data_IF_997152506397
#
_entry.id   IF_997152506397
#
_cell.length_a   1.000
_cell.length_b   1.000
_cell.length_c   1.000
_cell.angle_alpha   90.00
_cell.angle_beta   90.00
_cell.angle_gamma   90.00
#
_symmetry.space_group_name_H-M   'P 1'
#
loop_
_entity.id
_entity.type
_entity.pdbx_description
1 polymer ?
#
# COMPACT_ATOMS: atom_id res chain seq x y z
N UNK A 1 -46.61 -32.13 -20.08
CA UNK A 1 -46.36 -31.64 -21.11
C UNK A 1 -45.29 -31.93 -22.04
N UNK A 2 -45.00 -32.90 -22.87
CA UNK A 2 -44.06 -33.19 -23.34
C UNK A 2 -44.34 -34.20 -25.13
N UNK A 3 -43.40 -33.03 -25.40
CA UNK A 3 -43.24 -33.24 -27.19
C UNK A 3 -42.54 -32.51 -27.69
N UNK A 4 -40.73 -33.03 -28.27
CA UNK A 4 -40.80 -33.82 -28.91
C UNK A 4 -40.25 -33.23 -30.65
N UNK A 5 -38.85 -33.27 -31.14
CA UNK A 5 -38.46 -33.19 -32.61
C UNK A 5 -38.63 -32.21 -33.13
N UNK A 6 -37.69 -31.88 -34.06
CA UNK A 6 -36.62 -32.33 -34.70
C UNK A 6 -36.17 -31.35 -35.88
N UNK A 7 -34.64 -31.53 -36.14
CA UNK A 7 -34.46 -30.66 -37.21
C UNK A 7 -32.47 -31.12 -37.20
N UNK A 8 -32.13 -32.24 -37.76
CA UNK A 8 -31.33 -32.75 -38.53
C UNK A 8 -30.32 -32.24 -39.33
N UNK A 9 -28.79 -31.67 -39.91
CA UNK A 9 -28.21 -32.70 -40.73
C UNK A 9 -26.75 -31.86 -41.60
N UNK A 10 -25.69 -32.45 -40.49
CA UNK A 10 -24.62 -33.16 -41.56
C UNK A 10 -23.80 -31.70 -42.54
N UNK A 11 -22.76 -31.82 -41.82
CA UNK A 11 -20.89 -32.24 -41.87
C UNK A 11 -20.45 -32.04 -43.56
N UNK A 12 -19.20 -32.00 -43.89
CA UNK A 12 -18.06 -32.70 -43.65
C UNK A 12 -17.10 -32.36 -43.78
N UNK A 13 -16.20 -32.89 -43.54
CA UNK A 13 -14.35 -32.87 -42.89
C UNK A 13 -13.44 -33.11 -44.29
N UNK A 14 -12.17 -32.70 -44.47
CA UNK A 14 -11.26 -33.91 -44.96
C UNK A 14 -9.84 -32.80 -44.54
N UNK A 15 -8.78 -32.68 -43.53
CA UNK A 15 -7.93 -34.06 -43.76
C UNK A 15 -6.48 -33.64 -44.85
N UNK A 16 -5.83 -33.25 -43.92
CA UNK A 16 -4.12 -33.42 -44.17
C UNK A 16 -3.39 -32.77 -45.19
N UNK A 17 -2.23 -32.96 -45.36
CA UNK A 17 -0.95 -33.17 -44.76
C UNK A 17 -0.16 -32.07 -44.86
N UNK A 18 1.19 -32.50 -43.59
CA UNK A 18 2.77 -31.90 -43.82
C UNK A 18 3.83 -33.14 -44.23
N UNK A 19 5.09 -33.13 -44.83
CA UNK A 19 6.29 -32.33 -44.56
C UNK A 19 7.11 -32.44 -45.66
N UNK A 20 8.48 -32.32 -45.30
CA UNK A 20 9.64 -32.81 -44.20
C UNK A 20 10.75 -31.52 -44.51
N UNK A 21 11.57 -31.37 -43.03
CA UNK A 21 12.73 -31.12 -42.42
C UNK A 21 13.92 -31.66 -43.27
N UNK A 22 14.85 -30.66 -43.76
CA UNK A 22 16.44 -31.13 -43.63
C UNK A 22 17.51 -29.91 -43.56
N UNK A 23 18.26 -30.57 -42.77
CA UNK A 23 19.90 -30.01 -42.11
C UNK A 23 20.97 -30.30 -43.08
N UNK A 24 21.42 -29.49 -43.09
CA UNK A 24 23.24 -29.02 -43.18
C UNK A 24 23.81 -27.96 -42.20
N UNK A 25 25.21 -28.61 -41.93
CA UNK A 25 26.54 -27.87 -41.57
C UNK A 25 27.49 -27.04 -42.13
N UNK A 26 27.97 -26.27 -41.58
CA UNK A 26 29.77 -25.79 -41.50
C UNK A 26 30.07 -25.32 -42.30
N UNK A 27 30.61 -23.49 -41.48
CA UNK A 27 31.84 -22.97 -41.12
C UNK A 27 32.66 -22.61 -42.40
N UNK A 28 33.43 -21.51 -42.39
CA UNK A 28 34.47 -21.08 -41.95
C UNK A 28 35.10 -19.62 -42.42
N UNK A 29 34.82 -18.55 -41.55
CA UNK A 29 36.20 -17.92 -40.81
C UNK A 29 37.20 -16.93 -42.46
N UNK A 30 36.73 -15.31 -42.52
CA UNK A 30 37.91 -14.81 -42.88
C UNK A 30 38.20 -13.55 -43.11
N UNK A 31 38.66 -12.68 -42.56
CA UNK A 31 39.54 -11.05 -43.24
C UNK A 31 38.86 -10.43 -44.27
N UNK A 32 38.88 -9.11 -44.53
CA UNK A 32 39.59 -7.65 -43.92
C UNK A 32 39.56 -7.15 -44.50
N UNK A 33 39.30 -5.65 -43.78
CA UNK A 33 39.54 -4.27 -45.13
C UNK A 33 38.91 -4.32 -46.62
N UNK A 34 38.75 -2.71 -47.52
CA UNK A 34 39.27 -1.71 -47.35
C UNK A 34 38.09 -0.59 -47.88
N UNK A 35 37.80 0.26 -47.60
CA UNK A 35 37.53 1.72 -48.13
C UNK A 35 36.34 1.83 -48.61
N UNK A 36 35.98 2.88 -48.03
CA UNK A 36 35.10 3.86 -48.60
C UNK A 36 34.67 5.37 -47.69
N UNK A 37 35.11 6.08 -47.60
CA UNK A 37 35.24 7.89 -47.72
C UNK A 37 34.07 8.45 -47.43
N UNK A 38 32.98 8.47 -46.70
CA UNK A 38 32.52 10.17 -46.73
C UNK A 38 32.54 10.59 -45.42
N UNK A 39 32.71 11.65 -45.20
CA UNK A 39 32.70 12.34 -43.95
C UNK A 39 31.09 12.96 -44.00
N UNK A 40 30.56 13.11 -42.44
CA UNK A 40 29.49 13.61 -42.02
C UNK A 40 30.10 14.10 -40.87
N UNK A 41 29.88 15.16 -39.96
CA UNK A 41 30.16 15.60 -38.74
C UNK A 41 29.59 15.84 -37.35
N UNK A 42 30.90 15.67 -36.16
CA UNK A 42 30.09 15.09 -34.95
C UNK A 42 28.92 15.47 -34.60
N UNK A 43 27.72 15.10 -34.01
CA UNK A 43 27.04 14.88 -32.53
C UNK A 43 26.05 13.63 -32.50
N UNK A 44 26.74 12.64 -31.23
CA UNK A 44 25.48 11.73 -30.58
C UNK A 44 26.35 10.46 -29.71
N UNK A 45 27.49 10.97 -29.18
CA UNK A 45 27.56 10.62 -28.36
C UNK A 45 27.21 10.15 -26.78
N UNK A 46 25.85 10.52 -27.08
CA UNK A 46 25.16 10.26 -25.66
C UNK A 46 25.83 9.04 -24.39
N UNK A 47 27.03 9.32 -24.18
CA UNK A 47 27.17 8.70 -23.25
C UNK A 47 26.46 8.58 -21.59
N UNK A 48 25.25 7.58 -21.94
CA UNK A 48 24.26 7.17 -20.56
C UNK A 48 25.18 7.23 -18.75
N UNK A 49 25.43 8.45 -18.96
CA UNK A 49 26.85 8.03 -17.19
C UNK A 49 25.71 9.03 -16.35
N UNK A 50 24.75 8.74 -16.97
CA UNK A 50 23.82 9.43 -15.41
C UNK A 50 23.29 8.11 -14.55
N UNK A 51 24.08 7.48 -13.75
CA UNK A 51 23.72 7.33 -12.54
C UNK A 51 23.90 8.26 -11.78
N UNK A 52 22.57 8.31 -11.64
CA UNK A 52 22.28 9.49 -10.97
C UNK A 52 21.98 8.94 -9.48
N UNK A 53 22.70 9.20 -8.10
CA UNK A 53 22.50 8.46 -7.14
C UNK A 53 21.03 9.45 -6.69
N UNK A 54 20.42 8.09 -6.71
CA UNK A 54 18.74 8.12 -6.43
C UNK A 54 18.55 8.73 -5.31
N UNK A 55 18.59 10.27 -5.04
CA UNK A 55 18.35 10.87 -3.60
C UNK A 55 17.69 9.93 -2.81
N UNK A 56 17.51 9.40 -1.80
CA UNK A 56 16.51 8.93 -1.17
C UNK A 56 15.15 9.56 -0.89
N UNK A 57 14.37 9.64 -1.26
CA UNK A 57 13.16 10.14 -0.97
C UNK A 57 12.57 9.28 0.24
N UNK A 58 12.03 10.24 1.07
CA UNK A 58 11.04 9.61 1.93
C UNK A 58 9.69 9.97 1.60
N UNK A 59 8.93 9.08 1.79
CA UNK A 59 7.07 10.03 1.45
C UNK A 59 7.15 10.83 2.42
N UNK A 60 5.96 11.83 2.24
CA UNK A 60 4.96 12.41 3.21
C UNK A 60 3.47 12.29 2.74
N UNK A 61 2.91 11.77 4.49
CA UNK A 61 1.31 11.51 3.73
C UNK A 61 0.79 12.45 3.92
N UNK A 62 0.95 13.86 3.83
CA UNK A 62 -0.16 15.11 3.13
C UNK A 62 0.45 15.33 2.09
N UNK A 63 2.53 15.05 1.60
CA UNK A 63 1.98 15.79 0.31
C UNK A 63 1.92 14.86 -0.67
N UNK A 64 1.91 13.69 -0.82
CA UNK A 64 1.89 12.18 -1.78
C UNK A 64 0.17 12.09 -1.27
N UNK A 65 -0.34 12.19 -0.85
CA UNK A 65 -2.36 12.01 -1.07
C UNK A 65 -2.83 13.01 -1.70
N UNK A 66 -1.93 14.29 -1.54
CA UNK A 66 -2.66 15.66 -1.93
C UNK A 66 -3.17 15.50 -3.14
N UNK A 67 -4.82 15.57 -3.84
CA UNK A 67 -5.57 15.97 -4.87
C UNK A 67 -5.66 16.69 -5.06
N UNK A 68 -5.67 17.14 -6.60
CA UNK A 68 -6.17 18.62 -7.00
C UNK A 68 -7.17 18.21 -7.84
N UNK A 69 -8.45 19.83 -8.21
CA UNK A 69 -9.40 19.31 -8.68
C UNK A 69 -10.52 19.90 -7.86
N UNK A 70 -12.07 19.64 -8.73
CA UNK A 70 -13.02 20.34 -7.81
C UNK A 70 -14.23 19.50 -8.57
N UNK A 71 -15.70 19.86 -8.13
CA UNK A 71 -16.59 19.53 -8.61
C UNK A 71 -16.63 17.62 -8.82
N UNK A 72 -16.19 17.09 -7.64
CA UNK A 72 -16.11 15.26 -7.96
C UNK A 72 -15.30 15.43 -8.77
N UNK A 73 -14.81 15.88 -9.50
CA UNK A 73 -13.08 15.69 -10.35
C UNK A 73 -11.89 15.91 -9.90
N UNK A 74 -11.36 14.92 -9.39
CA UNK A 74 -9.98 14.91 -8.63
C UNK A 74 -8.90 13.77 -9.63
N UNK A 75 -7.49 14.64 -9.73
CA UNK A 75 -6.52 13.81 -10.12
C UNK A 75 -4.89 13.70 -8.78
N UNK A 76 -4.45 12.82 -9.02
CA UNK A 76 -3.19 12.59 -7.80
C UNK A 76 -2.25 11.73 -8.96
N UNK A 77 -0.94 11.63 -8.20
CA UNK A 77 0.03 11.01 -8.40
C UNK A 77 0.16 10.10 -7.51
N UNK A 78 -0.14 8.27 -7.98
CA UNK A 78 0.27 7.75 -7.03
C UNK A 78 1.77 7.66 -6.71
N UNK A 79 3.34 7.94 -5.88
CA UNK A 79 3.91 8.05 -5.54
C UNK A 79 4.27 6.72 -5.13
N UNK A 80 6.32 6.49 -6.21
CA UNK A 80 6.56 5.16 -5.26
C UNK A 80 7.76 5.25 -4.14
N UNK A 81 7.34 5.98 -3.61
CA UNK A 81 8.00 6.17 -1.69
C UNK A 81 7.11 5.27 -1.08
N UNK A 82 5.83 5.39 -1.56
CA UNK A 82 5.16 4.23 -0.53
C UNK A 82 5.20 2.90 -1.42
N UNK A 83 5.87 2.27 -2.25
CA UNK A 83 6.26 0.90 -2.78
C UNK A 83 5.96 0.05 -1.60
N UNK A 84 4.96 -1.33 -1.81
CA UNK A 84 5.64 -2.45 -1.33
C UNK A 84 5.84 -3.52 -2.17
N UNK A 85 4.84 -4.34 -2.50
CA UNK A 85 5.04 -4.79 -4.01
C UNK A 85 4.39 -4.31 -4.87
N UNK A 86 3.63 -3.12 -4.61
CA UNK A 86 3.11 -2.27 -5.69
C UNK A 86 3.09 -1.22 -5.20
N UNK A 87 1.67 -0.47 -5.34
CA UNK A 87 1.51 0.60 -4.41
C UNK A 87 0.90 0.39 -3.14
N UNK A 88 0.91 0.62 -2.04
CA UNK A 88 0.36 0.81 -0.33
C UNK A 88 -0.81 0.57 -0.56
N UNK A 89 -1.97 -0.46 -0.40
CA UNK A 89 -3.13 0.02 -0.25
C UNK A 89 -4.11 0.67 0.46
N UNK A 90 -3.72 0.67 1.53
CA UNK A 90 -3.42 1.64 2.41
C UNK A 90 -3.54 3.45 1.84
N UNK A 91 -2.43 3.57 1.47
CA UNK A 91 -2.05 4.87 1.08
C UNK A 91 -2.71 5.10 -0.31
N UNK A 92 -3.04 4.42 -1.32
CA UNK A 92 -4.61 4.52 -2.34
C UNK A 92 -5.65 4.59 -1.66
N UNK A 93 -5.95 4.15 -0.46
CA UNK A 93 -6.83 4.18 -0.09
C UNK A 93 -7.11 5.76 0.95
N UNK A 94 -5.95 5.94 1.37
CA UNK A 94 -6.17 7.61 1.74
C UNK A 94 -6.28 8.65 0.68
N UNK A 95 -5.48 8.32 -0.42
CA UNK A 95 -5.95 9.46 -1.80
C UNK A 95 -7.40 9.39 -1.78
N UNK A 96 -8.12 8.49 -1.52
CA UNK A 96 -9.64 8.20 -1.99
C UNK A 96 -10.14 9.07 -0.85
N UNK A 97 -9.89 8.57 0.61
CA UNK A 97 -10.37 9.08 1.87
C UNK A 97 -9.71 10.35 1.67
N UNK A 98 -9.28 10.94 1.00
CA UNK A 98 -8.45 12.50 0.73
C UNK A 98 -9.64 13.51 0.04
N UNK A 99 -10.17 12.69 -1.05
CA UNK A 99 -10.36 12.95 -1.79
C UNK A 99 -12.41 13.12 -1.74
N UNK A 100 -12.71 12.06 -0.82
CA UNK A 100 -13.91 12.26 -0.26
C UNK A 100 -14.30 13.54 0.28
N UNK A 101 -12.87 13.82 1.19
CA UNK A 101 -12.42 15.07 1.96
C UNK A 101 -13.16 16.60 1.54
N UNK A 102 -12.30 16.20 0.45
CA UNK A 102 -12.27 17.41 -0.65
C UNK A 102 -14.16 18.05 -1.17
N UNK A 103 -14.49 17.12 -0.94
CA UNK A 103 -16.50 17.34 -0.79
C UNK A 103 -17.09 17.29 0.21
N UNK A 104 -16.95 16.69 1.17
CA UNK A 104 -17.40 16.85 2.44
C UNK A 104 -17.73 18.24 2.85
N UNK A 105 -18.88 18.35 3.52
CA UNK A 105 -19.27 19.92 4.45
C UNK A 105 -19.00 19.11 6.16
N UNK A 106 -19.00 18.14 6.09
CA UNK A 106 -18.81 17.47 7.38
C UNK A 106 -17.23 16.93 7.67
N UNK A 107 -16.48 17.73 8.01
CA UNK A 107 -15.04 17.29 8.04
C UNK A 107 -14.67 16.33 9.43
N UNK A 108 -15.33 15.48 9.39
CA UNK A 108 -14.69 14.62 10.39
C UNK A 108 -15.21 12.94 10.23
N UNK A 109 -14.17 11.98 9.43
CA UNK A 109 -14.33 11.30 8.67
C UNK A 109 -14.58 10.26 9.98
N UNK A 110 -15.77 9.28 9.84
CA UNK A 110 -15.70 7.94 10.30
C UNK A 110 -15.64 6.63 10.43
N UNK A 111 -16.08 6.81 9.19
CA UNK A 111 -15.60 5.08 8.00
C UNK A 111 -15.51 5.71 6.92
N UNK A 112 -15.05 4.57 6.41
CA UNK A 112 -14.44 3.84 5.07
C UNK A 112 -14.31 2.95 4.76
N UNK A 113 -15.06 2.22 3.73
CA UNK A 113 -14.89 0.88 3.04
C UNK A 113 -14.45 1.39 1.73
N UNK A 114 -14.02 0.45 0.87
CA UNK A 114 -12.92 0.20 -0.22
C UNK A 114 -12.97 -1.30 -0.60
N UNK A 115 -13.21 -1.52 -2.01
CA UNK A 115 -12.63 -2.71 -2.75
C UNK A 115 -11.57 -2.63 -3.82
N UNK A 116 -10.44 -3.12 -3.71
CA UNK A 116 -9.89 -3.09 -4.46
C UNK A 116 -9.92 -4.18 -5.92
N UNK A 117 -9.81 -3.35 -6.82
CA UNK A 117 -10.76 -4.01 -8.03
C UNK A 117 -8.82 -4.31 -9.35
N UNK A 118 -7.95 -3.70 -9.21
CA UNK A 118 -6.65 -3.92 -9.83
C UNK A 118 -5.58 -3.17 -9.07
N UNK A 119 -4.20 -3.58 -8.74
CA UNK A 119 -3.33 -3.20 -8.74
C UNK A 119 -2.93 -2.20 -9.09
N UNK A 120 -2.95 -0.86 -8.67
CA UNK A 120 -2.51 -0.03 -8.93
C UNK A 120 -0.94 0.35 -9.20
N UNK A 121 -0.99 1.28 -10.73
CA UNK A 121 0.54 1.91 -10.51
C UNK A 121 1.03 3.25 -10.25
N UNK A 122 2.32 3.21 -10.39
CA UNK A 122 3.43 4.44 -9.91
C UNK A 122 3.08 5.44 -10.55
N UNK A 123 1.57 6.27 -11.08
CA UNK A 123 1.39 6.90 -12.15
C UNK A 123 0.31 7.61 -11.91
N UNK A 124 -0.15 8.70 -12.72
CA UNK A 124 -1.33 9.78 -12.55
C UNK A 124 -2.90 8.63 -12.51
N UNK A 125 -3.74 9.55 -11.24
CA UNK A 125 -5.21 8.80 -11.11
C UNK A 125 -5.87 9.64 -11.01
N UNK A 126 -7.13 9.14 -11.93
CA UNK A 126 -8.26 9.86 -11.98
C UNK A 126 -9.44 9.55 -11.11
N UNK A 127 -9.71 10.38 -10.36
CA UNK A 127 -10.71 9.85 -9.27
C UNK A 127 -12.13 10.92 -9.33
N UNK A 128 -13.37 9.95 -9.20
CA UNK A 128 -14.37 10.62 -9.08
C UNK A 128 -15.22 10.13 -8.06
N UNK A 129 -15.69 11.63 -7.09
CA UNK A 129 -16.14 11.35 -5.88
C UNK A 129 -17.62 11.63 -6.23
N UNK A 130 -18.49 11.01 -5.74
CA UNK A 130 -20.32 11.85 -5.79
C UNK A 130 -20.54 11.48 -4.13
N UNK A 131 -21.49 12.77 -4.16
CA UNK A 131 -22.32 12.53 -2.85
C UNK A 131 -22.92 12.01 -2.89
N UNK A 132 -23.33 10.54 -2.31
CA UNK A 132 -24.33 9.89 -2.41
C UNK A 132 -25.55 10.11 -1.45
N UNK A 133 -25.00 10.69 -0.45
CA UNK A 133 -26.26 11.36 0.66
C UNK A 133 -25.56 12.68 1.19
N UNK A 134 -26.42 13.74 1.24
CA UNK A 134 -25.97 14.81 2.00
C UNK A 134 -27.08 15.43 3.13
N UNK A 135 -26.83 14.94 4.42
CA UNK A 135 -27.78 15.07 5.65
C UNK A 135 -27.30 16.24 6.51
N UNK A 136 -28.42 16.42 6.80
CA UNK A 136 -27.63 17.94 8.02
C UNK A 136 -26.03 17.24 9.08
N UNK A 137 -26.26 15.95 9.61
CA UNK A 137 -25.54 15.18 10.64
C UNK A 137 -24.67 14.25 9.79
N UNK A 138 -25.06 13.56 8.60
CA UNK A 138 -24.50 12.92 8.09
C UNK A 138 -23.88 12.50 6.23
N UNK A 139 -22.56 12.34 6.25
CA UNK A 139 -22.70 12.23 4.13
C UNK A 139 -22.67 10.93 4.56
N UNK A 140 -22.50 10.91 2.93
CA UNK A 140 -22.06 9.74 2.17
C UNK A 140 -21.58 9.84 0.99
N UNK A 141 -20.30 9.65 0.58
CA UNK A 141 -19.50 9.68 -0.19
C UNK A 141 -19.03 8.71 -1.26
N UNK A 142 -18.81 8.45 -2.37
CA UNK A 142 -18.35 7.45 -3.16
C UNK A 142 -17.19 7.95 -3.69
N UNK A 143 -16.10 7.48 -4.03
CA UNK A 143 -14.86 7.23 -4.43
C UNK A 143 -15.11 5.79 -5.73
N UNK A 144 -14.54 6.53 -6.82
CA UNK A 144 -14.05 6.04 -8.04
C UNK A 144 -12.45 6.35 -7.93
N UNK A 145 -11.72 5.38 -8.53
CA UNK A 145 -10.35 5.66 -8.79
C UNK A 145 -9.75 5.11 -9.72
N UNK A 146 -9.68 5.64 -11.01
CA UNK A 146 -9.29 5.15 -12.35
C UNK A 146 -7.65 5.17 -13.12
N UNK A 147 -6.85 4.31 -13.69
CA UNK A 147 -5.73 4.72 -14.03
C UNK A 147 -6.03 4.31 -16.04
N UNK A 148 -5.44 4.91 -16.68
CA UNK A 148 -5.89 5.13 -18.25
C UNK A 148 -7.13 4.21 -18.26
N UNK A 149 -8.47 4.80 -17.40
CA UNK A 149 -9.81 4.26 -17.61
C UNK A 149 -10.04 3.11 -17.12
N UNK A 150 -8.81 2.41 -16.91
CA UNK A 150 -9.73 1.06 -15.85
C UNK A 150 -9.72 1.71 -14.62
N UNK A 151 -10.98 1.02 -13.91
CA UNK A 151 -11.19 1.17 -12.34
C UNK A 151 -9.82 0.07 -11.33
N UNK A 152 -9.74 0.80 -10.37
CA UNK A 152 -8.51 0.59 -9.57
C UNK A 152 -8.71 0.44 -7.61
N UNK A 153 -10.01 1.22 -7.66
CA UNK A 153 -10.40 1.33 -6.32
C UNK A 153 -11.91 1.50 -6.29
N UNK A 154 -12.68 1.23 -5.96
CA UNK A 154 -13.98 1.43 -5.64
C UNK A 154 -14.45 2.08 -4.11
N UNK A 155 -14.98 2.97 -3.18
CA UNK A 155 -14.72 3.25 -2.05
C UNK A 155 -16.18 4.53 -1.62
N UNK A 156 -16.84 3.70 -0.46
CA UNK A 156 -17.62 4.76 0.73
C UNK A 156 -17.09 5.22 1.54
N UNK A 157 -17.02 6.39 1.82
CA UNK A 157 -16.95 7.01 2.64
C UNK A 157 -17.90 7.87 3.34
N UNK A 158 -18.01 7.47 4.82
CA UNK A 158 -19.18 8.47 5.74
C UNK A 158 -18.28 9.49 6.56
N UNK A 159 -19.09 10.77 6.45
CA UNK A 159 -18.30 12.17 7.63
C UNK A 159 -19.94 11.88 8.53
N UNK A 160 -19.86 12.45 9.89
CA UNK A 160 -21.02 12.59 10.26
C UNK A 160 -20.58 14.18 11.58
N UNK A 161 -21.16 14.91 11.52
CA UNK A 161 -21.29 15.41 12.92
C UNK A 161 -20.96 15.33 14.24
N UNK A 162 -20.35 16.21 14.92
CA UNK A 162 -20.19 15.62 16.46
C UNK A 162 -21.94 16.55 17.23
N UNK A 163 -22.50 15.44 18.07
CA UNK A 163 -23.38 15.87 18.59
C UNK A 163 -23.44 15.32 19.66
N UNK A 164 -24.39 15.65 20.73
CA UNK A 164 -24.33 15.18 21.94
C UNK A 164 -24.68 13.59 21.94
N UNK A 165 -24.43 12.63 22.60
CA UNK A 165 -25.16 11.00 22.93
C UNK A 165 -24.63 10.63 23.98
N UNK A 166 -24.57 9.61 24.20
CA UNK A 166 -24.45 8.20 25.09
C UNK A 166 -22.71 8.26 24.64
N UNK A 167 -22.14 7.86 25.69
CA UNK A 167 -20.83 7.77 26.14
C UNK A 167 -20.12 6.41 27.21
N UNK A 168 -19.11 5.98 26.59
CA UNK A 168 -18.86 4.77 27.51
C UNK A 168 -17.28 4.70 26.36
N UNK A 169 -16.51 4.16 27.16
CA UNK A 169 -14.91 3.33 26.65
C UNK A 169 -14.88 2.05 27.57
N UNK A 170 -15.34 0.61 26.94
CA UNK A 170 -15.25 -0.29 27.19
C UNK A 170 -14.10 -0.94 26.31
N UNK A 171 -13.18 -0.53 25.55
CA UNK A 171 -12.51 -1.10 24.79
C UNK A 171 -11.14 -1.12 26.13
N UNK A 172 -10.51 -2.49 25.49
CA UNK A 172 -9.33 -2.96 26.30
C UNK A 172 -7.88 -2.88 25.73
N UNK A 173 -7.42 -1.98 26.23
CA UNK A 173 -5.98 -1.61 25.37
C UNK A 173 -4.73 -2.97 26.42
N UNK A 174 -4.15 -3.32 25.36
CA UNK A 174 -3.28 -4.22 26.08
C UNK A 174 -2.33 -3.54 27.08
N UNK A 175 -2.39 -4.33 27.80
CA UNK A 175 -1.17 -3.64 29.02
C UNK A 175 0.17 -3.91 28.18
N UNK A 176 0.56 -3.05 27.47
CA UNK A 176 2.24 -2.85 27.12
C UNK A 176 2.94 -1.99 27.17
N UNK A 177 4.64 -1.73 27.11
CA UNK A 177 5.23 -1.04 27.46
C UNK A 177 5.03 0.18 26.34
N UNK A 178 5.39 1.24 26.47
CA UNK A 178 4.90 2.86 25.60
C UNK A 178 6.01 2.37 24.23
N UNK A 179 6.31 3.84 23.47
CA UNK A 179 6.85 3.34 22.53
C UNK A 179 8.67 3.93 22.78
N UNK A 180 8.98 4.79 24.35
CA UNK A 180 9.94 5.31 25.23
C UNK A 180 10.71 3.75 25.34
N UNK A 181 12.09 3.60 25.08
CA UNK A 181 12.45 2.67 25.76
C UNK A 181 12.45 1.64 24.77
N UNK A 182 12.18 1.17 23.69
CA UNK A 182 11.78 0.50 22.81
C UNK A 182 12.84 0.60 21.10
N UNK A 183 13.54 0.02 20.96
CA UNK A 183 14.47 -0.52 19.94
C UNK A 183 13.56 0.08 18.59
N UNK A 184 13.43 0.69 17.70
CA UNK A 184 13.24 0.92 17.00
C UNK A 184 13.74 -0.13 15.35
N UNK A 185 12.75 -0.18 14.55
CA UNK A 185 12.74 -1.28 13.51
C UNK A 185 13.47 -0.83 12.36
N UNK A 186 14.02 0.48 12.43
CA UNK A 186 15.93 0.61 11.95
C UNK A 186 16.73 0.11 12.29
N UNK A 187 16.97 0.23 13.90
CA UNK A 187 17.86 -0.40 14.31
C UNK A 187 18.11 -2.17 14.33
N UNK A 188 16.64 -2.36 14.92
CA UNK A 188 16.75 -3.85 14.79
C UNK A 188 17.59 -4.66 13.37
N UNK A 189 17.22 -3.63 12.38
CA UNK A 189 17.14 -4.68 10.98
C UNK A 189 17.96 -3.33 10.06
N UNK A 190 19.17 -3.36 11.11
CA UNK A 190 20.04 -1.80 10.08
C UNK A 190 20.47 -3.14 9.14
N UNK A 191 20.78 -2.77 7.95
CA UNK A 191 21.18 -2.65 6.55
C UNK A 191 20.77 -4.12 6.27
N UNK A 192 19.58 -4.36 6.52
CA UNK A 192 18.31 -5.12 5.97
C UNK A 192 18.23 -4.68 4.75
N UNK A 193 17.66 -5.45 3.66
CA UNK A 193 16.43 -4.58 2.55
C UNK A 193 15.32 -4.31 2.82
N UNK A 194 14.77 -3.06 2.55
CA UNK A 194 13.57 -2.66 2.87
C UNK A 194 12.59 -2.48 1.87
N UNK A 195 11.14 -2.22 1.75
CA UNK A 195 10.28 -1.59 1.11
C UNK A 195 10.76 0.21 1.54
N UNK A 196 10.54 0.90 0.56
CA UNK A 196 10.55 2.10 0.70
C UNK A 196 8.90 2.63 1.68
N UNK A 197 7.69 1.99 1.39
CA UNK A 197 7.05 2.18 2.22
C UNK A 197 7.39 2.06 3.67
N UNK A 198 7.82 1.71 4.24
CA UNK A 198 8.82 1.29 5.66
C UNK A 198 9.52 2.30 6.36
N UNK A 199 10.39 3.08 5.16
CA UNK A 199 11.07 4.42 5.65
C UNK A 199 10.24 5.93 5.89
N UNK A 200 8.66 5.38 5.54
CA UNK A 200 8.03 6.76 5.98
C UNK A 200 7.29 6.13 7.47
N UNK A 201 7.75 5.15 7.92
CA UNK A 201 7.10 5.04 9.57
C UNK A 201 8.53 4.55 10.21
N UNK A 202 8.63 5.23 11.52
CA UNK A 202 8.99 4.58 12.36
C UNK A 202 8.22 3.85 13.08
N UNK A 203 8.78 2.01 12.82
CA UNK A 203 8.42 1.09 13.82
C UNK A 203 9.00 0.88 15.02
N UNK A 204 8.53 0.83 15.80
CA UNK A 204 9.09 0.41 17.34
C UNK A 204 8.25 -1.19 17.80
N UNK A 205 8.83 -2.57 17.45
CA UNK A 205 7.78 -3.76 17.92
C UNK A 205 8.07 -3.95 19.49
N UNK A 206 7.30 -4.53 19.89
CA UNK A 206 7.21 -4.73 21.63
C UNK A 206 7.79 -5.99 21.53
N UNK A 207 8.21 -6.89 20.67
CA UNK A 207 8.85 -7.84 20.48
C UNK A 207 10.28 -7.27 19.65
N UNK A 208 11.24 -7.33 20.19
CA UNK A 208 12.45 -7.38 18.87
C UNK A 208 12.73 -7.90 18.31
N UNK A 209 12.54 -9.22 18.81
CA UNK A 209 12.72 -10.54 17.58
C UNK A 209 11.43 -10.96 16.60
N UNK A 210 10.70 -9.98 16.53
CA UNK A 210 9.65 -10.17 15.80
C UNK A 210 9.38 -10.27 14.36
N UNK A 211 10.69 -9.73 13.50
CA UNK A 211 11.08 -9.63 12.29
C UNK A 211 12.17 -10.55 11.64
N UNK A 212 13.30 -10.94 13.42
CA UNK A 212 14.07 -12.03 12.91
C UNK A 212 13.86 -12.93 12.23
N UNK A 213 15.05 -13.24 11.21
CA UNK A 213 14.95 -14.65 10.75
C UNK A 213 15.24 -15.69 11.16
N UNK A 214 14.34 -16.73 11.01
CA UNK A 214 14.73 -18.24 11.47
C UNK A 214 14.01 -18.19 12.78
N UNK A 215 13.43 -16.79 12.88
CA UNK A 215 12.26 -16.94 14.45
C UNK A 215 11.17 -18.15 14.27
N UNK A 216 10.77 -18.86 15.89
CA UNK A 216 9.88 -19.43 15.91
C UNK A 216 8.71 -19.19 14.99
N UNK A 217 7.73 -20.18 14.68
CA UNK A 217 5.78 -19.54 14.78
C UNK A 217 5.32 -19.26 15.81
N UNK A 218 4.59 -18.31 15.74
CA UNK A 218 3.37 -17.64 17.10
C UNK A 218 2.30 -17.59 16.68
N UNK A 219 1.20 -17.30 17.32
CA UNK A 219 0.15 -16.75 16.72
C UNK A 219 0.16 -15.84 15.94
N UNK A 220 -0.42 -15.45 15.31
CA UNK A 220 -0.90 -14.46 14.27
C UNK A 220 -1.35 -13.63 14.28
N UNK A 221 -0.66 -12.73 14.69
CA UNK A 221 -0.83 -11.56 15.69
C UNK A 221 0.67 -10.81 15.66
N UNK A 222 0.56 -9.19 15.59
CA UNK A 222 1.61 -8.21 15.35
C UNK A 222 1.09 -6.88 16.47
N UNK A 223 1.87 -6.66 17.32
CA UNK A 223 1.56 -5.31 17.95
C UNK A 223 2.92 -4.67 18.35
N UNK A 224 2.87 -3.53 17.80
CA UNK A 224 3.86 -2.59 17.31
C UNK A 224 3.77 -0.99 16.92
N UNK A 225 4.36 -0.01 18.06
CA UNK A 225 4.15 1.26 17.59
C UNK A 225 4.96 1.78 16.24
N UNK A 226 3.40 2.57 16.08
CA UNK A 226 4.02 3.31 14.44
C UNK A 226 4.47 5.19 14.40
N UNK A 227 5.26 5.57 14.53
CA UNK A 227 4.84 6.79 14.11
C UNK A 227 5.21 7.61 12.56
N UNK A 228 4.65 8.31 11.91
CA UNK A 228 4.69 8.62 10.80
C UNK A 228 5.92 9.58 10.28
N UNK A 229 6.59 9.67 9.49
CA UNK A 229 7.54 10.61 8.88
C UNK A 229 7.39 10.98 7.33
N UNK A 230 8.00 12.59 7.38
CA UNK A 230 8.53 13.23 8.39
C UNK A 230 8.00 13.72 9.15
N UNK A 231 6.34 13.87 9.12
CA UNK A 231 5.63 15.13 10.14
C UNK A 231 4.51 13.39 10.47
N UNK A 232 4.38 13.91 11.88
CA UNK A 232 3.79 13.01 12.82
C UNK A 232 2.10 12.75 12.98
N UNK A 233 2.03 14.20 12.45
CA UNK A 233 0.54 14.38 12.84
C UNK A 233 -0.08 15.68 11.60
N UNK A 234 -1.31 15.43 11.47
CA UNK A 234 -1.86 16.23 10.16
C UNK A 234 -3.11 17.24 10.92
N UNK A 235 -2.85 18.45 11.18
CA UNK A 235 -4.36 19.42 10.75
C UNK A 235 -5.57 18.64 10.20
N UNK A 236 -5.49 18.65 8.88
CA UNK A 236 -6.31 18.14 7.97
C UNK A 236 -7.14 16.51 8.23
N UNK A 237 -8.28 16.72 9.29
CA UNK A 237 -8.91 15.35 9.95
C UNK A 237 -8.99 14.23 8.62
N UNK A 238 -9.24 14.20 7.82
CA UNK A 238 -8.90 13.03 6.52
C UNK A 238 -7.63 12.67 6.72
N UNK A 239 -5.97 13.72 6.39
CA UNK A 239 -5.19 13.32 6.47
C UNK A 239 -4.82 12.27 7.70
N UNK A 240 -5.43 13.02 9.27
CA UNK A 240 -4.67 12.48 10.15
C UNK A 240 -5.60 11.06 10.31
N UNK A 241 -6.68 10.86 9.93
CA UNK A 241 -7.80 9.48 9.91
C UNK A 241 -6.94 8.94 8.85
N UNK A 242 -6.24 8.85 7.99
CA UNK A 242 -5.40 8.33 7.08
C UNK A 242 -4.64 7.74 7.45
N UNK A 243 -3.87 7.58 8.65
CA UNK A 243 -2.62 7.03 9.28
C UNK A 243 -3.26 5.97 9.63
N UNK A 244 -4.63 5.67 10.47
CA UNK A 244 -5.06 4.59 11.17
C UNK A 244 -5.57 3.64 9.93
N UNK A 245 -6.07 4.42 9.04
CA UNK A 245 -6.36 3.75 7.15
C UNK A 245 -4.95 2.78 6.63
N UNK A 246 -4.26 3.81 6.61
CA UNK A 246 -2.91 2.84 6.41
C UNK A 246 -2.38 1.82 6.91
N UNK A 247 -2.14 1.81 8.37
CA UNK A 247 -2.23 0.80 9.12
C UNK A 247 -2.97 -0.28 8.86
N UNK A 248 -4.26 0.18 9.55
CA UNK A 248 -5.37 -1.52 9.27
C UNK A 248 -5.11 -1.87 7.97
N UNK A 249 -5.01 -1.21 6.67
CA UNK A 249 -4.68 -2.16 4.99
C UNK A 249 -3.34 -2.92 5.44
N UNK A 250 -2.43 -2.36 5.81
CA UNK A 250 -1.13 -3.29 5.63
C UNK A 250 -1.06 -4.58 6.86
N UNK A 251 -1.29 -4.18 7.97
CA UNK A 251 -0.64 -5.03 8.78
C UNK A 251 -1.10 -6.31 8.89
N UNK A 252 -2.37 -6.79 8.68
CA UNK A 252 -2.89 -8.39 8.53
C UNK A 252 -1.96 -9.29 7.79
N UNK A 253 -1.52 -8.86 6.70
CA UNK A 253 -0.39 -9.73 6.18
C UNK A 253 0.58 -10.14 7.25
N UNK A 254 1.38 -8.69 7.54
CA UNK A 254 2.20 -9.11 8.42
C UNK A 254 1.95 -9.99 9.98
N UNK A 255 0.64 -10.08 10.43
CA UNK A 255 0.21 -10.52 11.06
C UNK A 255 -0.22 -12.37 10.85
N UNK A 256 -0.20 -12.46 9.75
CA UNK A 256 -0.41 -13.71 9.45
C UNK A 256 1.23 -14.77 9.38
N UNK A 257 2.32 -13.62 8.80
CA UNK A 257 3.19 -14.21 8.97
C UNK A 257 4.01 -14.54 10.03
N UNK A 258 3.35 -13.94 11.25
CA UNK A 258 3.79 -14.87 12.71
C UNK A 258 3.65 -16.07 12.84
N UNK A 259 2.57 -16.62 12.51
CA UNK A 259 2.02 -18.19 12.25
C UNK A 259 3.18 -19.09 11.37
N UNK A 260 2.77 -18.48 10.14
CA UNK A 260 3.54 -18.97 8.99
C UNK A 260 5.35 -18.20 8.13
N UNK A 261 5.87 -18.95 8.70
CA UNK A 261 7.23 -18.44 8.95
C UNK A 261 7.80 -18.52 7.42
N UNK A 262 8.46 -17.53 6.86
CA UNK A 262 8.90 -17.59 5.02
C UNK A 262 7.60 -18.45 4.32
N UNK A 263 6.37 -17.39 4.22
CA UNK A 263 5.35 -18.09 3.12
C UNK A 263 6.07 -17.72 1.95
N UNK A 264 5.89 -18.93 0.83
CA UNK A 264 5.91 -18.42 -0.72
C UNK A 264 4.58 -17.85 -1.56
N UNK A 265 4.03 -16.98 -0.71
CA UNK A 265 2.95 -16.63 -0.70
C UNK A 265 2.61 -15.18 -0.87
N UNK A 266 2.01 -14.61 -2.23
CA UNK A 266 1.54 -13.05 -1.85
C UNK A 266 0.11 -13.13 -1.40
N UNK A 267 -0.10 -11.44 -0.72
CA UNK A 267 -1.36 -11.76 -0.28
C UNK A 267 -1.93 -10.37 -0.47
N UNK A 268 -2.61 -9.67 -2.02
CA UNK A 268 -3.05 -8.72 -2.20
C UNK A 268 -4.29 -8.63 -1.06
N UNK A 269 -4.61 -7.00 -0.97
CA UNK A 269 -5.97 -6.93 0.11
C UNK A 269 -6.83 -7.11 -1.31
N UNK A 270 -8.37 -7.65 -0.98
CA UNK A 270 -9.15 -7.42 -1.37
C UNK A 270 -9.98 -6.22 -1.40
N UNK A 271 -10.16 -6.24 -0.20
CA UNK A 271 -11.23 -4.83 0.48
C UNK A 271 -10.06 -4.26 1.89
N UNK A 272 -10.76 -3.02 2.21
CA UNK A 272 -10.45 -2.33 3.46
C UNK A 272 -11.45 -2.02 4.11
N UNK A 273 -11.67 -2.06 5.19
CA UNK A 273 -12.98 -1.08 6.17
C UNK A 273 -12.22 -0.86 7.39
N UNK A 274 -12.83 0.55 7.65
CA UNK A 274 -11.99 1.85 8.81
C UNK A 274 -13.30 2.42 9.08
N UNK A 275 -13.59 2.26 10.84
CA UNK A 275 -14.20 2.63 11.77
C UNK A 275 -13.72 3.92 12.40
N UNK A 276 -13.60 5.13 12.16
CA UNK A 276 -12.56 6.14 13.24
C UNK A 276 -13.65 6.54 14.22
N UNK A 277 -13.15 6.27 15.53
CA UNK A 277 -13.93 6.39 16.34
C UNK A 277 -13.46 7.63 17.32
N UNK A 278 -12.19 8.32 16.95
CA UNK A 278 -11.67 9.22 17.41
C UNK A 278 -10.19 9.78 16.63
N UNK A 279 -10.04 11.22 16.48
CA UNK A 279 -8.94 11.31 15.85
C UNK A 279 -8.00 11.67 16.58
N UNK A 280 -6.40 10.82 16.02
CA UNK A 280 -5.18 11.38 17.28
C UNK A 280 -4.56 12.77 17.09
N UNK A 281 -5.19 13.46 17.46
CA UNK A 281 -4.45 14.95 16.86
C UNK A 281 -3.44 15.24 17.89
N UNK A 282 -3.47 14.89 19.40
CA UNK A 282 -2.52 14.91 20.08
C UNK A 282 -1.17 13.47 19.94
N UNK A 283 -1.71 12.81 19.54
CA UNK A 283 -0.47 11.53 19.63
C UNK A 283 0.55 11.29 17.92
N UNK A 284 1.62 11.44 18.37
CA UNK A 284 2.62 10.96 17.68
C UNK A 284 3.06 9.54 17.09
N UNK A 285 2.05 8.98 17.86
CA UNK A 285 2.65 7.33 18.57
C UNK A 285 1.38 6.52 18.05
N UNK A 286 1.12 5.80 16.83
CA UNK A 286 0.08 4.80 16.97
C UNK A 286 0.37 3.54 17.32
N UNK A 287 -0.23 3.16 18.47
CA UNK A 287 -0.06 1.35 18.58
C UNK A 287 -1.07 0.25 17.73
N UNK A 288 -0.43 0.16 16.63
CA UNK A 288 -1.37 -0.83 15.92
C UNK A 288 -1.10 -2.64 16.64
N UNK A 289 -2.43 -2.92 16.76
CA UNK A 289 -2.64 -4.37 16.91
C UNK A 289 -3.31 -5.51 16.42
N UNK A 290 -2.98 -6.07 15.61
CA UNK A 290 -3.11 -6.48 14.40
C UNK A 290 -3.56 -8.13 14.30
N UNK A 291 -4.39 -8.97 14.01
CA UNK A 291 -4.98 -10.33 14.24
C UNK A 291 -5.23 -10.66 13.04
N UNK A 292 -4.67 -11.99 12.92
CA UNK A 292 -5.29 -12.73 11.26
C UNK A 292 -5.39 -14.26 11.66
N UNK A 293 -6.56 -14.33 12.38
CA UNK A 293 -6.87 -15.62 12.91
C UNK A 293 -6.94 -16.82 12.02
N UNK A 294 -7.82 -16.41 11.06
CA UNK A 294 -7.89 -17.88 9.87
C UNK A 294 -7.33 -17.26 9.15
N UNK A 295 -6.72 -18.44 8.09
CA UNK A 295 -6.35 -18.28 6.91
C UNK A 295 -6.49 -19.91 6.36
N UNK A 296 -7.34 -19.67 5.21
CA UNK A 296 -7.95 -20.75 4.48
C UNK A 296 -8.74 -20.99 3.13
N UNK A 297 -8.73 -21.60 2.67
CA UNK A 297 -9.37 -21.62 1.03
C UNK A 297 -8.80 -20.23 0.45
N UNK A 298 -7.51 -20.26 0.45
CA UNK A 298 -6.66 -18.96 -0.45
C UNK A 298 -7.05 -17.58 0.22
N UNK A 299 -7.43 -17.35 1.25
CA UNK A 299 -8.02 -16.08 1.78
C UNK A 299 -6.98 -16.02 3.20
N UNK A 300 -6.83 -14.96 3.69
CA UNK A 300 -6.70 -14.20 4.79
C UNK A 300 -7.46 -13.14 5.19
N UNK A 301 -7.82 -13.65 6.28
CA UNK A 301 -8.80 -12.63 6.96
C UNK A 301 -8.36 -12.04 8.54
N UNK A 302 -8.63 -10.42 9.01
CA UNK A 302 -8.26 -10.40 10.26
C UNK A 302 -8.52 -8.96 10.31
N UNK A 303 -8.20 -8.74 11.79
CA UNK A 303 -8.76 -7.15 12.22
C UNK A 303 -7.39 -6.43 12.59
N UNK A 304 -7.53 -4.81 12.70
CA UNK A 304 -6.42 -4.46 13.26
C UNK A 304 -7.16 -3.04 13.98
N UNK A 305 -6.76 -3.07 15.31
CA UNK A 305 -7.03 -1.73 16.75
C UNK A 305 -5.66 -0.89 16.20
N UNK A 306 -6.13 0.00 16.39
CA UNK A 306 -5.31 1.40 16.27
C UNK A 306 -5.43 2.38 17.63
N UNK A 307 -4.31 2.24 18.38
CA UNK A 307 -4.83 3.07 19.66
C UNK A 307 -3.50 4.13 19.87
N UNK A 308 -4.09 5.31 20.25
CA UNK A 308 -3.13 7.08 20.22
C UNK A 308 -2.03 5.86 21.55
N UNK A 309 -1.23 7.23 22.37
CA UNK A 309 0.36 6.76 22.75
C UNK A 309 -0.47 6.73 24.47
N UNK A 310 -1.72 7.46 24.49
CA UNK A 310 -2.19 7.48 26.16
C UNK A 310 -3.44 6.21 26.13
N UNK A 311 -3.58 5.88 25.18
CA UNK A 311 -4.39 4.15 24.67
C UNK A 311 -5.16 4.40 24.85
N UNK A 312 -6.00 5.12 23.94
CA UNK A 312 -7.39 5.09 23.85
C UNK A 312 -7.52 4.97 22.38
N UNK A 313 -8.67 3.76 22.06
CA UNK A 313 -8.86 3.87 20.70
C UNK A 313 -8.81 4.32 20.00
N UNK A 314 -8.27 4.43 18.59
CA UNK A 314 -8.42 5.62 17.77
C UNK A 314 -9.56 5.17 16.55
N UNK A 315 -8.84 3.71 16.29
CA UNK A 315 -9.94 3.15 14.74
C UNK A 315 -9.70 1.82 15.30
N UNK A 316 -10.67 0.97 14.79
CA UNK A 316 -10.72 -0.29 14.08
C UNK A 316 -10.73 -0.76 12.74
N UNK A 317 -10.52 -1.63 12.17
CA UNK A 317 -10.97 -2.00 11.18
C UNK A 317 -10.37 -3.31 10.49
N UNK A 318 -10.17 -3.93 9.49
CA UNK A 318 -9.96 -4.85 9.15
C UNK A 318 -10.24 -4.95 7.05
N UNK A 319 -9.27 -5.98 6.81
CA UNK A 319 -9.28 -6.81 5.36
C UNK A 319 -9.14 -7.93 5.21
N UNK A 320 -9.57 -8.60 4.19
CA UNK A 320 -9.92 -9.98 3.43
C UNK A 320 -8.93 -9.75 2.47
N UNK A 321 -7.52 -10.92 2.50
CA UNK A 321 -6.77 -10.87 1.51
C UNK A 321 -6.63 -12.20 0.45
N UNK A 322 -6.59 -12.13 -0.71
CA UNK A 322 -6.23 -13.19 -1.43
C UNK A 322 -4.97 -13.98 -1.16
N UNK A 323 -5.04 -14.63 -0.72
CA UNK A 323 -3.79 -15.41 -0.57
C UNK A 323 -3.02 -16.04 -1.61
N UNK A 324 -2.06 -16.34 -2.31
CA UNK A 324 -2.03 -16.55 -3.69
C UNK A 324 -0.86 -17.44 -3.43
N UNK A 325 -0.33 -18.93 -4.32
CA UNK A 325 0.69 -19.14 -4.71
C UNK A 325 2.07 -18.17 -5.43
N UNK A 326 3.55 -18.07 -4.69
CA UNK A 326 4.40 -16.79 -5.31
C UNK A 326 5.18 -16.20 -4.64
N UNK A 327 6.37 -15.98 -4.84
CA UNK A 327 7.07 -15.21 -3.94
C UNK A 327 6.83 -13.58 -4.52
N UNK A 328 6.30 -12.80 -3.20
CA UNK A 328 6.08 -11.53 -3.75
C UNK A 328 7.47 -10.59 -4.57
N UNK A 329 7.58 -9.68 -4.98
CA UNK A 329 9.12 -8.55 -5.44
C UNK A 329 9.92 -8.58 -3.75
N UNK A 330 10.95 -9.12 -4.17
CA UNK A 330 12.38 -8.70 -2.90
C UNK A 330 12.25 -7.35 -2.47
N UNK A 331 12.39 -6.91 -1.55
CA UNK A 331 12.57 -5.69 -0.94
C UNK A 331 14.18 -5.49 -1.23
N UNK A 332 14.20 -4.33 -1.52
CA UNK A 332 15.44 -3.55 -2.15
C UNK A 332 16.19 -2.88 -0.96
N UNK A 333 17.57 -3.52 -0.69
CA UNK A 333 18.56 -2.22 -0.08
C UNK A 333 18.24 -1.09 0.39
N UNK A 334 17.78 -0.13 0.80
CA UNK A 334 17.63 1.19 1.05
C UNK A 334 17.98 1.72 2.22
N UNK A 335 19.49 1.97 2.23
CA UNK A 335 20.36 2.17 3.58
C UNK A 335 19.80 3.61 4.12
N UNK A 336 19.31 4.03 5.24
CA UNK A 336 18.81 4.91 5.42
C UNK A 336 20.31 6.05 5.51
N UNK A 337 19.88 7.48 5.27
CA UNK A 337 21.21 8.53 5.20
C UNK A 337 21.84 8.59 6.64
N UNK A 338 23.11 8.13 6.77
CA UNK A 338 23.37 8.50 8.50
C UNK A 338 23.26 10.33 8.85
N UNK A 339 22.71 10.13 9.85
CA UNK A 339 22.05 11.46 9.93
C UNK A 339 23.80 12.53 10.43
N UNK A 340 23.95 13.28 9.46
CA UNK A 340 25.14 14.46 9.78
C UNK A 340 24.54 14.89 11.12
N UNK A 341 24.70 14.81 11.99
CA UNK A 341 25.11 15.25 13.47
C UNK A 341 26.44 16.58 12.78
N UNK A 342 25.57 18.00 12.47
CA UNK A 342 25.27 19.38 12.66
C UNK A 342 26.20 19.65 14.02
N UNK A 343 27.72 18.91 14.64
CA UNK A 343 28.35 19.58 15.31
C UNK A 343 29.04 20.65 15.58
N UNK A 344 28.13 21.83 15.39
CA UNK A 344 28.45 23.53 15.42
C UNK A 344 29.79 23.45 16.82
N UNK A 345 30.95 23.25 17.04
CA UNK A 345 31.26 23.95 17.99
C UNK A 345 31.84 25.01 17.80
N UNK A 346 30.61 26.09 18.48
CA UNK A 346 31.22 27.17 18.92
C UNK A 346 32.05 27.40 19.84
N UNK A 347 33.02 27.86 19.47
CA UNK A 347 34.27 28.07 20.83
C UNK A 347 34.94 29.71 20.55
N UNK A 348 35.67 30.38 21.46
CA UNK A 348 34.53 31.21 21.94
C UNK A 348 34.45 32.62 22.15
#
# INVERSE_FOLDING_TARGET
MALVCRGDCRRVCALRPRPPCANIRRRTRGRGCSMCSTNVPASALFRVTSRCMRRMRMGDLDHDTRVQGADGRYRAIISPDWEVWGPNGGYVAAIALRAAGAEARIARPVAFAGHYLAVARFAPVDIAVVVAHRGRRSESIRVAMTQAGKPILEAIVRTAAETPGLTHDEAEPAEVQGPDGLRSADELHAGSPTYPFWLNLEGRPLDPDLWKEGRPSRPAAVRQWYRFRPVPRFADPFVEAARALVLIDTLIWPAACQRHVDPSFAAPNLDVVAWFHRLAHGSEWLLADASAPIAEGGLVGGTVRIWSQDRRLVASGGAQLLCLPGTPPAPRLTRPLASTSRSGSASP
#
